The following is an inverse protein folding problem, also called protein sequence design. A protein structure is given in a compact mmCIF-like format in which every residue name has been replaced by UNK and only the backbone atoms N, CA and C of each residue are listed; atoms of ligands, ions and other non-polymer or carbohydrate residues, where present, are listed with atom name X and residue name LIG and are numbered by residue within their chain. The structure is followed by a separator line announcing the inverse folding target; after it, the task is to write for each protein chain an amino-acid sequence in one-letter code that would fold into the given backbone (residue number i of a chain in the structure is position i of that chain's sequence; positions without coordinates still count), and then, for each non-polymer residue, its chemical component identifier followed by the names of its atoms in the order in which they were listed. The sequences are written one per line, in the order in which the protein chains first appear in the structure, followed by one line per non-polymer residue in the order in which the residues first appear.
data_IF_676311734516
#
_entry.id   IF_676311734516
#
_cell.length_a   1.000
_cell.length_b   1.000
_cell.length_c   1.000
_cell.angle_alpha   90.00
_cell.angle_beta   90.00
_cell.angle_gamma   90.00
#
_symmetry.space_group_name_H-M   'P 1'
#
loop_
_entity.id
_entity.type
_entity.pdbx_description
1 polymer ?
#
# COMPACT_ATOMS: atom_id res chain seq x y z
N UNK A 1 -1.24 -1.98 19.89
CA UNK A 1 -0.55 -1.40 19.04
C UNK A 1 0.10 -0.06 19.70
N UNK A 2 1.31 0.19 20.27
CA UNK A 2 1.40 1.28 21.19
C UNK A 2 1.88 2.28 20.31
N UNK A 3 0.40 3.38 19.81
CA UNK A 3 0.88 4.38 18.89
C UNK A 3 2.20 5.40 19.34
N UNK A 4 2.42 5.87 17.99
CA UNK A 4 3.91 6.69 18.28
C UNK A 4 3.38 8.18 18.31
N UNK A 5 3.26 8.15 20.13
CA UNK A 5 3.02 9.20 21.08
C UNK A 5 4.29 10.12 21.08
N UNK A 6 5.43 10.65 20.31
CA UNK A 6 6.61 11.10 19.93
C UNK A 6 6.48 12.68 20.39
N UNK A 7 6.66 13.07 21.73
CA UNK A 7 6.43 14.46 22.42
C UNK A 7 6.99 15.78 21.86
N UNK A 8 7.34 15.17 20.20
CA UNK A 8 7.91 16.62 19.88
C UNK A 8 7.31 17.89 19.54
N UNK A 9 8.45 19.09 19.86
CA UNK A 9 8.01 20.17 19.58
C UNK A 9 7.71 20.65 18.08
N UNK A 10 6.63 20.96 17.27
CA UNK A 10 6.64 21.41 16.36
C UNK A 10 7.52 22.17 15.92
N UNK A 11 8.42 22.37 14.50
CA UNK A 11 9.10 23.43 14.84
C UNK A 11 8.55 23.90 12.64
N UNK A 12 8.58 25.06 12.41
CA UNK A 12 8.48 25.49 11.48
C UNK A 12 9.65 25.77 10.75
N UNK A 13 9.52 25.36 9.42
CA UNK A 13 10.78 25.96 8.62
C UNK A 13 10.06 28.03 7.89
N UNK A 14 11.53 28.23 7.72
CA UNK A 14 11.86 29.65 7.69
C UNK A 14 11.31 30.16 6.46
N UNK A 15 11.50 29.01 5.38
CA UNK A 15 11.72 28.96 3.75
C UNK A 15 11.15 28.31 3.53
N UNK A 16 10.86 27.58 2.03
CA UNK A 16 10.49 26.45 1.27
C UNK A 16 11.33 26.67 0.63
N UNK A 17 12.08 25.20 0.20
CA UNK A 17 13.19 24.85 -1.28
C UNK A 17 12.30 23.97 -1.99
N UNK A 18 12.35 24.44 -3.20
CA UNK A 18 11.48 23.80 -4.29
C UNK A 18 12.61 22.42 -5.12
N UNK A 19 13.98 22.69 -4.77
CA UNK A 19 15.07 22.16 -5.46
C UNK A 19 15.91 21.76 -4.36
N UNK A 20 15.51 20.35 -4.14
CA UNK A 20 16.53 19.56 -2.53
C UNK A 20 17.49 18.75 -3.78
N UNK A 21 18.47 18.39 -3.14
CA UNK A 21 19.80 17.70 -3.65
C UNK A 21 19.26 16.34 -4.05
N UNK A 22 19.67 15.81 -5.33
CA UNK A 22 19.20 13.84 -5.26
C UNK A 22 19.65 13.29 -4.37
N UNK A 23 20.68 13.48 -3.20
CA UNK A 23 21.08 13.00 -2.16
C UNK A 23 19.82 12.61 -1.43
N UNK A 24 19.39 14.33 -0.93
CA UNK A 24 18.29 14.09 0.16
C UNK A 24 16.83 13.69 -0.62
N UNK A 25 16.59 13.20 -1.86
CA UNK A 25 15.73 12.58 -2.59
C UNK A 25 15.30 11.08 -1.93
N UNK A 26 14.43 11.12 -0.74
CA UNK A 26 14.16 9.40 -0.83
C UNK A 26 12.82 9.08 -1.02
N UNK A 27 12.09 9.83 -2.03
CA UNK A 27 10.93 9.17 -3.16
C UNK A 27 11.60 7.64 -3.17
N UNK A 28 12.84 6.98 -3.84
CA UNK A 28 13.20 6.28 -4.58
C UNK A 28 13.31 5.06 -3.13
N UNK A 29 14.02 6.03 -1.91
CA UNK A 29 14.24 5.14 -0.65
C UNK A 29 13.35 3.59 -0.03
N UNK A 30 12.19 4.10 -0.27
CA UNK A 30 10.82 3.39 -0.28
C UNK A 30 10.98 2.36 -0.72
N UNK A 31 11.29 1.24 -1.13
CA UNK A 31 11.16 -0.13 -1.80
C UNK A 31 9.73 -0.96 -1.56
N UNK A 32 8.76 0.16 -0.81
CA UNK A 32 7.26 -0.71 -1.01
C UNK A 32 7.03 -1.06 -2.34
N UNK A 33 7.45 -0.92 -3.63
CA UNK A 33 6.50 -1.67 -4.58
C UNK A 33 8.08 -2.77 -5.04
N UNK A 34 8.88 -3.08 -4.30
CA UNK A 34 9.60 -4.34 -4.83
C UNK A 34 8.42 -5.16 -4.70
N UNK A 35 8.48 -5.87 -5.76
CA UNK A 35 7.22 -7.08 -6.19
C UNK A 35 7.12 -7.44 -4.67
N UNK A 36 5.76 -8.47 -4.58
CA UNK A 36 5.83 -9.46 -3.70
C UNK A 36 5.42 -10.77 -4.53
N UNK A 37 6.91 -10.92 -5.21
CA UNK A 37 7.69 -11.87 -5.82
C UNK A 37 7.57 -12.77 -4.99
N UNK A 38 6.62 -13.92 -4.78
CA UNK A 38 6.54 -15.20 -3.47
C UNK A 38 4.94 -15.13 -2.65
N UNK A 39 4.27 -13.93 -3.37
CA UNK A 39 3.10 -14.13 -2.41
C UNK A 39 2.24 -15.20 -3.60
N UNK A 40 1.79 -16.10 -3.34
CA UNK A 40 1.25 -16.98 -4.29
C UNK A 40 -0.67 -16.24 -3.41
N UNK A 41 -0.92 -15.63 -4.22
CA UNK A 41 -1.93 -15.41 -4.34
C UNK A 41 -3.35 -15.77 -4.30
N UNK A 42 -3.79 -16.33 -2.95
CA UNK A 42 -5.03 -17.01 -3.33
C UNK A 42 -6.33 -16.80 -4.41
N UNK A 43 -6.88 -17.39 -4.87
CA UNK A 43 -7.83 -17.29 -5.77
C UNK A 43 -9.11 -16.45 -4.95
N UNK A 44 -9.68 -15.60 -5.03
CA UNK A 44 -11.19 -15.08 -4.43
C UNK A 44 -11.89 -14.54 -5.61
N UNK A 45 -13.43 -15.31 -5.33
CA UNK A 45 -14.61 -14.59 -6.09
C UNK A 45 -14.49 -13.08 -7.13
N UNK A 46 -14.47 -12.98 -8.22
CA UNK A 46 -14.43 -11.52 -8.37
C UNK A 46 -15.65 -11.95 -9.26
N UNK A 47 -16.12 -10.57 -9.41
CA UNK A 47 -17.56 -10.81 -10.37
C UNK A 47 -17.76 -10.76 -11.64
N UNK A 48 -16.30 -10.47 -12.14
CA UNK A 48 -15.84 -10.52 -13.52
C UNK A 48 -14.91 -11.99 -13.87
N UNK A 49 -14.61 -13.17 -12.72
CA UNK A 49 -13.63 -13.87 -13.41
C UNK A 49 -14.34 -14.58 -14.82
N UNK A 50 -15.41 -14.92 -14.77
CA UNK A 50 -15.85 -16.02 -15.68
C UNK A 50 -15.92 -14.97 -17.01
N UNK A 51 -15.54 -13.69 -17.29
CA UNK A 51 -15.05 -12.88 -18.46
C UNK A 51 -13.67 -12.82 -18.53
N UNK A 52 -12.98 -12.45 -17.89
CA UNK A 52 -11.66 -11.95 -17.90
C UNK A 52 -10.68 -12.82 -17.09
N UNK A 53 -10.40 -13.95 -16.22
CA UNK A 53 -9.86 -14.79 -15.25
C UNK A 53 -9.67 -13.93 -14.16
N UNK A 54 -9.19 -15.14 -13.08
CA UNK A 54 -8.76 -14.35 -12.13
C UNK A 54 -7.73 -12.94 -12.33
N UNK A 55 -7.85 -11.91 -11.38
CA UNK A 55 -6.65 -10.85 -11.73
C UNK A 55 -6.08 -11.20 -10.59
N UNK A 56 -4.65 -10.96 -10.05
CA UNK A 56 -4.28 -11.12 -9.08
C UNK A 56 -3.51 -9.45 -8.39
N UNK A 57 -3.38 -9.09 -7.53
CA UNK A 57 -2.75 -8.06 -7.01
C UNK A 57 -3.36 -6.51 -7.47
N UNK A 58 -5.28 -7.30 -7.83
CA UNK A 58 -6.12 -5.82 -7.60
C UNK A 58 -6.03 -4.73 -5.92
N UNK A 59 -6.24 -4.03 -6.07
CA UNK A 59 -6.85 -2.99 -4.96
C UNK A 59 -7.58 -4.08 -3.65
N UNK A 60 -6.83 -3.20 -2.49
CA UNK A 60 -7.71 -4.05 -1.41
C UNK A 60 -9.36 -3.63 -1.88
N UNK A 61 -9.80 -2.67 -1.93
CA UNK A 61 -11.41 -2.33 -2.35
C UNK A 61 -11.64 -3.54 -3.24
N UNK A 62 -10.88 -4.24 -4.14
CA UNK A 62 -11.74 -5.24 -5.07
C UNK A 62 -11.85 -6.29 -3.87
N UNK A 63 -10.93 -6.77 -3.35
CA UNK A 63 -11.12 -8.42 -2.46
C UNK A 63 -12.33 -7.58 -1.75
N UNK A 64 -12.29 -6.61 -0.78
CA UNK A 64 -13.54 -5.87 0.00
C UNK A 64 -15.11 -6.04 -0.44
N UNK A 65 -14.94 -5.27 -1.70
CA UNK A 65 -16.26 -5.70 -1.96
C UNK A 65 -16.42 -7.11 -2.62
N UNK A 66 -15.85 -7.69 -3.26
CA UNK A 66 -15.81 -9.36 -3.34
C UNK A 66 -15.91 -10.29 -2.08
N UNK A 67 -14.84 -10.04 -1.71
CA UNK A 67 -15.44 -11.07 -0.66
C UNK A 67 -16.32 -10.41 1.22
N UNK A 68 -16.04 -9.42 1.22
CA UNK A 68 -17.19 -8.59 2.08
C UNK A 68 -16.23 -8.65 3.73
N UNK A 69 -17.32 -9.49 4.72
CA UNK A 69 -16.63 -10.02 5.62
C UNK A 69 -15.53 -10.68 5.59
N UNK A 70 -15.73 -11.76 4.50
CA UNK A 70 -14.39 -12.64 4.45
C UNK A 70 -12.94 -12.30 4.27
N UNK A 71 -13.05 -11.10 3.96
CA UNK A 71 -11.65 -10.32 3.39
C UNK A 71 -10.71 -10.89 4.22
N UNK A 72 -11.46 -10.62 5.51
CA UNK A 72 -10.88 -11.03 6.82
C UNK A 72 -9.63 -12.25 7.10
N UNK A 73 -10.04 -13.10 6.44
CA UNK A 73 -9.39 -14.18 6.10
C UNK A 73 -8.80 -14.82 5.64
N UNK A 74 -8.55 -13.87 4.19
CA UNK A 74 -7.89 -13.58 3.20
C UNK A 74 -6.36 -13.51 2.96
N UNK A 75 -5.41 -12.85 4.41
CA UNK A 75 -4.38 -12.96 4.51
C UNK A 75 -3.91 -13.78 5.73
#
# INVERSE_FOLDING_TARGET
MKQLKRGEALKFTSEYEKDVSVELDYRKTFGIKRGTEGNIVKPYFQVFDDREGFKPNLSIVDLLFNQGPQSKTYF
#
